data_IF_011458844892
#
_entry.id   IF_011458844892
#
_cell.length_a   1.000
_cell.length_b   1.000
_cell.length_c   1.000
_cell.angle_alpha   90.00
_cell.angle_beta   90.00
_cell.angle_gamma   90.00
#
_symmetry.space_group_name_H-M   'P 1'
#
loop_
_entity.id
_entity.type
_entity.pdbx_description
1 polymer ?
#
# COMPACT_ATOMS: atom_id res chain seq x y z
N UNK A 1 17.83 9.64 -26.75
CA UNK A 1 18.10 10.44 -25.33
C UNK A 1 17.01 11.19 -24.80
N UNK A 2 16.74 10.79 -23.07
CA UNK A 2 17.91 10.98 -22.61
C UNK A 2 17.58 9.68 -21.60
N UNK A 3 18.59 8.39 -20.86
CA UNK A 3 18.28 7.47 -19.51
C UNK A 3 18.22 8.96 -18.60
N UNK A 4 17.28 9.08 -17.86
CA UNK A 4 17.74 9.45 -16.77
C UNK A 4 17.75 8.24 -15.68
N UNK A 5 18.96 8.87 -14.66
CA UNK A 5 19.19 8.05 -13.79
C UNK A 5 17.93 7.63 -12.66
N UNK A 6 17.46 6.35 -12.64
CA UNK A 6 16.91 5.97 -11.54
C UNK A 6 17.53 5.05 -10.77
N UNK A 7 18.65 6.23 -10.12
CA UNK A 7 19.45 5.57 -8.91
C UNK A 7 19.80 6.90 -7.88
N UNK A 8 18.31 7.33 -7.77
CA UNK A 8 18.88 8.00 -5.96
C UNK A 8 18.88 7.00 -5.07
N UNK A 9 19.62 6.72 -4.42
CA UNK A 9 19.36 5.51 -3.11
C UNK A 9 18.70 6.03 -2.10
N UNK A 10 17.17 5.68 -2.11
CA UNK A 10 16.41 6.15 -1.32
C UNK A 10 16.19 5.50 -0.12
N UNK A 11 17.03 6.16 0.62
CA UNK A 11 17.21 5.93 2.22
C UNK A 11 15.79 5.89 2.74
N UNK A 12 15.65 4.61 3.73
CA UNK A 12 14.28 4.58 4.34
C UNK A 12 14.24 5.93 5.14
N UNK A 13 12.77 6.41 5.11
CA UNK A 13 12.50 7.61 6.10
C UNK A 13 12.71 6.98 7.34
N UNK A 14 13.48 8.01 8.38
CA UNK A 14 13.62 7.89 9.64
C UNK A 14 11.76 8.57 10.71
N UNK A 15 12.00 7.37 11.60
CA UNK A 15 10.73 7.87 12.56
C UNK A 15 10.24 9.19 12.74
N UNK A 16 11.34 10.38 13.12
CA UNK A 16 11.00 11.50 13.28
C UNK A 16 10.43 12.19 11.97
N UNK A 17 10.79 11.91 10.60
CA UNK A 17 10.17 12.49 9.01
C UNK A 17 8.67 11.65 9.06
N UNK A 18 8.68 10.64 9.45
CA UNK A 18 7.42 9.76 9.34
C UNK A 18 6.52 10.90 10.51
N UNK A 19 6.62 11.11 11.16
CA UNK A 19 5.84 11.77 12.50
C UNK A 19 5.90 13.14 12.28
N UNK A 20 6.76 13.40 11.36
CA UNK A 20 6.90 15.06 11.10
C UNK A 20 6.06 15.49 9.86
N UNK A 21 5.45 14.04 9.06
CA UNK A 21 5.09 14.50 7.30
C UNK A 21 3.63 15.02 7.72
N UNK A 22 3.23 16.42 6.73
CA UNK A 22 2.22 16.66 7.11
C UNK A 22 1.24 16.27 5.49
N UNK A 23 1.90 15.24 5.01
CA UNK A 23 1.01 15.22 3.25
C UNK A 23 -0.14 13.77 4.22
N UNK A 24 -0.95 13.98 4.93
CA UNK A 24 -1.88 13.30 5.37
C UNK A 24 -2.75 12.39 4.61
N UNK A 25 -2.62 11.00 3.47
CA UNK A 25 -3.77 10.69 2.96
C UNK A 25 -4.70 9.74 3.74
N UNK A 26 -5.05 9.54 4.67
CA UNK A 26 -5.93 8.99 5.48
C UNK A 26 -7.17 9.72 6.05
N UNK A 27 -8.06 9.46 6.23
CA UNK A 27 -8.86 10.09 7.02
C UNK A 27 -8.47 10.66 8.66
N UNK A 28 -8.80 11.68 9.07
CA UNK A 28 -8.71 12.40 10.14
C UNK A 28 -8.89 11.51 11.40
N UNK A 29 -9.25 10.80 12.27
CA UNK A 29 -9.89 10.01 13.10
C UNK A 29 -9.57 8.86 13.42
N UNK A 30 -8.91 8.39 12.73
CA UNK A 30 -8.48 6.90 12.58
C UNK A 30 -7.12 6.48 13.84
N UNK A 31 -7.01 5.48 14.42
CA UNK A 31 -5.68 4.49 15.45
C UNK A 31 -5.00 4.90 14.36
N UNK A 32 -5.03 4.87 13.09
CA UNK A 32 -4.24 4.38 11.93
C UNK A 32 -4.02 5.65 11.06
N UNK A 33 -2.85 6.43 10.69
CA UNK A 33 -2.58 7.30 9.86
C UNK A 33 -1.39 6.34 8.39
N UNK A 34 -1.47 7.03 7.71
CA UNK A 34 -1.02 7.13 6.61
C UNK A 34 -0.84 8.55 5.54
N UNK A 35 1.01 8.72 5.70
CA UNK A 35 1.75 9.49 5.12
C UNK A 35 2.32 9.16 3.91
N UNK A 36 2.62 10.43 3.08
CA UNK A 36 3.89 10.69 2.61
C UNK A 36 4.86 11.25 2.77
N UNK A 37 6.15 10.07 2.24
CA UNK A 37 7.14 10.77 3.30
C UNK A 37 8.15 10.65 1.98
N UNK A 38 8.64 11.98 1.51
CA UNK A 38 9.32 12.46 0.71
C UNK A 38 8.56 12.06 -1.00
N UNK A 39 9.04 12.12 -1.88
CA UNK A 39 8.70 11.58 -3.36
C UNK A 39 8.20 10.14 -3.40
N UNK A 40 8.75 9.37 -2.58
CA UNK A 40 8.86 8.05 -2.88
C UNK A 40 7.86 6.87 -2.04
N UNK A 41 7.76 7.45 -0.64
CA UNK A 41 6.85 6.44 0.30
C UNK A 41 5.79 6.77 0.50
N UNK A 42 4.80 5.86 0.97
CA UNK A 42 3.40 5.96 1.66
C UNK A 42 3.69 5.16 3.15
N UNK A 43 3.71 5.54 3.88
CA UNK A 43 3.95 5.10 5.20
C UNK A 43 2.24 5.21 5.79
N UNK A 44 2.21 3.97 6.73
CA UNK A 44 1.19 3.51 7.04
C UNK A 44 1.49 3.21 8.77
N UNK A 45 1.04 3.84 9.69
CA UNK A 45 1.40 3.85 10.78
C UNK A 45 0.73 3.96 12.07
N UNK A 46 0.36 3.52 13.29
CA UNK A 46 -0.03 3.63 14.36
C UNK A 46 -0.70 2.29 15.25
N UNK A 47 -1.50 2.53 16.56
CA UNK A 47 -1.73 1.15 17.73
C UNK A 47 -2.57 0.74 16.95
N UNK A 48 -2.47 -0.90 16.98
CA UNK A 48 -3.49 -2.01 16.66
C UNK A 48 -3.11 -2.32 15.26
N UNK A 49 -2.10 -1.89 14.13
CA UNK A 49 -1.82 -2.55 12.70
C UNK A 49 -1.24 -3.70 13.16
N UNK A 50 -1.92 -4.99 12.33
CA UNK A 50 -1.21 -5.90 12.22
C UNK A 50 0.10 -5.95 11.44
N UNK A 51 1.60 -6.50 11.84
CA UNK A 51 2.44 -6.47 10.69
C UNK A 51 1.82 -7.82 9.19
N UNK A 52 1.09 -8.80 9.51
CA UNK A 52 0.12 -9.27 8.50
C UNK A 52 -0.34 -8.16 7.20
N UNK A 53 -0.26 -7.19 7.80
CA UNK A 53 -0.53 -5.91 6.05
C UNK A 53 0.43 -6.23 5.30
N UNK A 54 1.82 -6.09 5.45
CA UNK A 54 2.63 -5.94 5.06
C UNK A 54 3.46 -7.53 4.61
N UNK A 55 2.59 -9.01 4.75
CA UNK A 55 3.04 -10.07 4.07
C UNK A 55 1.94 -10.33 3.09
N UNK A 56 0.75 -9.69 3.77
CA UNK A 56 -0.14 -9.55 2.56
C UNK A 56 -0.11 -9.36 1.06
N UNK A 57 0.48 -8.33 1.26
CA UNK A 57 1.27 -7.27 0.22
C UNK A 57 2.33 -8.04 -0.53
N UNK A 58 3.42 -8.43 0.11
CA UNK A 58 4.42 -9.24 -0.30
C UNK A 58 4.14 -10.77 -1.07
N UNK A 59 2.94 -11.30 -0.27
CA UNK A 59 2.50 -12.38 -1.04
C UNK A 59 1.52 -12.36 -1.92
N UNK A 60 0.75 -11.38 -2.11
CA UNK A 60 0.49 -10.43 -3.57
C UNK A 60 1.49 -10.12 -4.56
N UNK A 61 2.02 -9.53 -4.21
CA UNK A 61 3.38 -8.93 -5.40
C UNK A 61 3.90 -10.20 -5.70
N UNK A 62 4.00 -11.23 -4.94
CA UNK A 62 4.34 -12.49 -5.35
C UNK A 62 3.74 -13.46 -6.26
N UNK A 63 2.25 -13.52 -6.29
CA UNK A 63 1.45 -14.71 -6.47
C UNK A 63 0.47 -14.81 -7.55
N UNK A 64 0.45 -13.02 -7.96
CA UNK A 64 -0.60 -12.43 -7.85
C UNK A 64 -0.25 -11.14 -9.44
N UNK A 65 -0.72 -10.90 -10.57
CA UNK A 65 -0.84 -9.86 -10.98
C UNK A 65 -1.02 -8.94 -10.57
N UNK A 66 -1.40 -8.61 -9.63
CA UNK A 66 -2.40 -7.83 -9.42
C UNK A 66 -1.47 -6.51 -8.33
N UNK A 67 -1.91 -4.95 -8.92
CA UNK A 67 -0.95 -3.98 -8.85
C UNK A 67 -0.94 -3.91 -7.09
N UNK A 68 0.17 -4.08 -6.66
CA UNK A 68 0.10 -3.84 -4.89
C UNK A 68 1.45 -2.83 -4.63
N UNK A 69 1.43 -2.22 -3.67
CA UNK A 69 2.63 -1.16 -3.42
C UNK A 69 3.72 -2.20 -2.91
N UNK A 70 5.26 -1.76 -3.44
CA UNK A 70 6.29 -2.67 -3.15
C UNK A 70 6.69 -2.04 -1.18
N UNK A 71 6.44 -3.33 -1.04
CA UNK A 71 6.83 -3.31 0.88
C UNK A 71 8.15 -2.96 1.12
N UNK A 72 8.79 -2.35 1.82
CA UNK A 72 9.99 -1.78 1.68
C UNK A 72 10.70 -2.60 3.15
N UNK A 73 9.91 -2.42 4.34
CA UNK A 73 9.91 -2.53 5.62
C UNK A 73 9.02 -2.56 6.32
N UNK A 74 8.27 -3.33 7.40
CA UNK A 74 7.34 -3.40 8.03
C UNK A 74 7.71 -3.86 9.52
N UNK A 75 7.93 -3.42 10.69
CA UNK A 75 8.23 -3.36 12.11
C UNK A 75 7.37 -2.35 13.17
N UNK A 76 7.52 -3.19 13.94
CA UNK A 76 6.66 -2.12 15.77
C UNK A 76 7.76 -2.13 16.42
N UNK A 77 7.28 -0.10 16.77
CA UNK A 77 8.45 0.09 17.21
C UNK A 77 8.75 0.14 18.91
N UNK A 78 9.49 -0.55 19.59
CA UNK A 78 9.91 -0.83 20.87
C UNK A 78 9.01 -0.16 22.12
N UNK A 79 9.11 1.41 21.93
CA UNK A 79 8.69 2.05 23.04
C UNK A 79 7.20 2.50 23.26
N UNK A 80 7.23 3.32 21.86
CA UNK A 80 5.60 3.51 21.37
C UNK A 80 4.44 2.40 21.18
N UNK A 81 5.22 1.22 20.81
CA UNK A 81 3.98 0.34 20.53
C UNK A 81 3.15 0.51 19.26
N UNK A 82 3.66 1.69 18.16
CA UNK A 82 2.91 1.88 17.30
C UNK A 82 3.85 1.10 15.62
N UNK A 83 3.16 0.09 15.23
CA UNK A 83 3.51 -0.57 13.99
C UNK A 83 3.62 0.24 13.20
N UNK A 84 5.03 0.17 11.97
CA UNK A 84 5.17 1.07 10.71
C UNK A 84 4.99 0.33 9.87
N UNK A 85 4.67 0.71 8.58
CA UNK A 85 4.82 0.12 7.74
C UNK A 85 4.80 1.00 6.14
N UNK A 86 6.38 0.80 6.02
CA UNK A 86 6.89 1.78 5.02
C UNK A 86 6.90 0.89 3.40
N UNK A 87 6.22 1.49 2.56
CA UNK A 87 5.45 0.87 1.47
C UNK A 87 5.90 2.13 0.26
N UNK A 88 6.45 1.74 -1.26
CA UNK A 88 5.79 2.09 -2.28
C UNK A 88 4.83 3.61 -2.41
N UNK A 89 5.24 4.50 -2.48
CA UNK A 89 3.79 5.71 -2.51
C UNK A 89 3.50 5.40 -4.76
N UNK A 90 2.06 5.28 -4.49
CA UNK A 90 1.72 4.87 -5.87
C UNK A 90 0.91 6.45 -6.34
N UNK A 91 1.87 7.03 -7.38
CA UNK A 91 1.25 7.92 -8.13
C UNK A 91 -0.09 8.46 -8.73
N UNK A 92 -1.15 9.07 -8.52
CA UNK A 92 -2.13 9.31 -9.16
C UNK A 92 -3.10 9.67 -8.31
N UNK A 93 -4.13 9.78 -9.39
CA UNK A 93 -5.59 10.96 -9.04
C UNK A 93 -6.53 8.86 -8.29
N UNK A 94 -7.23 9.64 -7.22
CA UNK A 94 -8.04 8.57 -6.36
C UNK A 94 -9.38 8.19 -7.49
N UNK A 95 -10.02 7.37 -7.12
CA UNK A 95 -11.05 6.63 -8.08
C UNK A 95 -12.45 7.93 -7.72
N UNK A 96 -12.04 8.23 -6.51
CA UNK A 96 -13.06 9.24 -5.68
C UNK A 96 -13.21 10.83 -6.53
N UNK A 97 -11.67 11.18 -6.90
CA UNK A 97 -11.55 12.45 -7.36
C UNK A 97 -11.79 12.60 -9.21
N UNK A 98 -11.73 11.30 -9.48
CA UNK A 98 -11.85 10.93 -11.10
C UNK A 98 -13.19 10.69 -11.42
N UNK A 99 -13.86 10.04 -10.64
CA UNK A 99 -15.12 9.56 -11.27
C UNK A 99 -16.31 10.90 -11.65
N UNK A 100 -16.59 11.59 -11.47
CA UNK A 100 -17.29 12.76 -11.63
C UNK A 100 -16.69 13.28 -12.93
N UNK A 101 -15.44 12.99 -13.42
CA UNK A 101 -15.28 13.69 -14.77
C UNK A 101 -15.10 12.69 -15.97
N UNK A 102 -14.83 11.10 -15.50
CA UNK A 102 -14.94 10.21 -16.40
C UNK A 102 -16.40 10.29 -17.48
N UNK A 103 -15.76 9.71 -18.24
CA UNK A 103 -16.75 9.69 -19.48
C UNK A 103 -17.63 7.66 -19.08
N UNK A 104 -18.23 7.37 -19.94
CA UNK A 104 -19.12 6.42 -20.42
C UNK A 104 -17.76 5.16 -20.57
N UNK A 105 -17.03 5.39 -21.29
CA UNK A 105 -15.83 4.54 -21.82
C UNK A 105 -14.66 4.00 -20.55
N UNK A 106 -14.44 5.32 -20.18
CA UNK A 106 -13.19 5.43 -19.08
C UNK A 106 -13.74 4.60 -18.12
N UNK A 107 -14.96 4.98 -17.70
CA UNK A 107 -15.96 4.19 -16.44
C UNK A 107 -15.72 2.01 -16.99
N UNK A 108 -16.44 2.37 -17.96
CA UNK A 108 -16.16 0.95 -18.60
C UNK A 108 -14.73 0.22 -18.60
N UNK A 109 -13.65 0.83 -18.53
CA UNK A 109 -12.35 0.92 -19.11
C UNK A 109 -12.11 0.03 -17.30
N UNK A 110 -12.24 1.52 -16.42
CA UNK A 110 -11.77 1.16 -14.82
C UNK A 110 -12.49 -0.08 -14.44
N UNK A 111 -14.31 -0.05 -14.37
CA UNK A 111 -14.95 -1.23 -13.93
C UNK A 111 -14.27 -2.47 -14.32
N UNK A 112 -13.70 -2.82 -16.16
CA UNK A 112 -13.17 -3.94 -16.17
C UNK A 112 -11.76 -4.42 -15.77
N UNK A 113 -10.95 -3.47 -15.11
CA UNK A 113 -9.64 -3.63 -14.24
C UNK A 113 -9.88 -3.53 -13.00
N UNK A 114 -10.75 -3.24 -12.16
CA UNK A 114 -11.33 -3.82 -10.92
C UNK A 114 -11.41 -5.60 -11.19
N UNK A 115 -12.74 -5.58 -12.12
CA UNK A 115 -13.38 -6.82 -12.10
C UNK A 115 -11.84 -7.86 -12.73
N UNK A 116 -11.20 -7.40 -13.44
CA UNK A 116 -9.86 -8.50 -13.57
C UNK A 116 -8.94 -8.74 -12.61
N UNK A 117 -8.54 -7.67 -11.55
CA UNK A 117 -7.62 -7.75 -10.34
C UNK A 117 -8.54 -8.44 -9.45
N UNK A 118 -10.06 -8.81 -9.28
CA UNK A 118 -10.45 -9.17 -8.05
C UNK A 118 -10.86 -10.92 -8.82
N UNK A 119 -10.72 -10.83 -9.97
CA UNK A 119 -10.46 -12.20 -10.82
C UNK A 119 -9.59 -13.06 -10.54
N UNK A 120 -8.43 -12.10 -10.87
CA UNK A 120 -6.80 -12.66 -10.41
C UNK A 120 -6.56 -12.90 -8.49
N UNK A 121 -6.91 -12.35 -8.05
CA UNK A 121 -6.92 -12.57 -6.29
C UNK A 121 -7.94 -13.73 -5.63
N UNK A 122 -9.41 -14.20 -6.79
CA UNK A 122 -9.56 -15.28 -6.56
C UNK A 122 -9.29 -16.34 -7.09
N UNK A 123 -8.10 -16.48 -8.64
CA UNK A 123 -8.17 -17.20 -8.93
C UNK A 123 -6.66 -17.99 -7.87
N UNK A 124 -6.10 -17.09 -6.79
CA UNK A 124 -4.79 -17.80 -6.02
C UNK A 124 -5.41 -19.08 -5.50
N UNK A 125 -4.96 -19.77 -5.49
CA UNK A 125 -5.58 -21.35 -5.07
C UNK A 125 -5.49 -21.09 -2.93
N UNK A 126 -6.74 -21.22 -2.60
CA UNK A 126 -6.56 -21.45 -1.34
C UNK A 126 -5.45 -21.86 -0.47
N UNK A 127 -5.30 -21.76 0.23
CA UNK A 127 -4.33 -22.56 1.53
C UNK A 127 -5.38 -23.47 1.72
N UNK A 128 -5.01 -24.86 2.48
CA UNK A 128 -5.69 -25.92 2.79
C UNK A 128 -6.20 -25.95 4.17
N UNK A 129 -6.65 -24.75 4.69
CA UNK A 129 -6.90 -23.91 6.04
C UNK A 129 -7.32 -22.73 5.60
N UNK A 130 -8.55 -22.11 6.56
CA UNK A 130 -8.76 -21.15 6.72
C UNK A 130 -8.69 -20.53 7.87
N UNK A 131 -7.81 -19.11 7.15
CA UNK A 131 -7.22 -18.71 8.26
C UNK A 131 -6.57 -17.05 7.50
N UNK A 132 -5.76 -16.63 8.27
CA UNK A 132 -4.61 -15.38 7.27
C UNK A 132 -3.29 -16.25 7.47
N UNK A 133 -2.76 -15.87 6.61
CA UNK A 133 -1.39 -16.18 6.23
C UNK A 133 -0.63 -16.52 7.18
N UNK A 134 0.25 -17.59 6.90
CA UNK A 134 1.02 -18.52 8.30
C UNK A 134 0.35 -18.84 9.35
N UNK A 135 -0.72 -19.52 9.23
CA UNK A 135 -1.70 -19.43 10.03
C UNK A 135 -1.92 -19.07 11.50
N UNK A 136 -1.68 -17.53 11.59
CA UNK A 136 -2.29 -16.70 12.37
C UNK A 136 -3.69 -17.28 12.69
N UNK A 137 -3.98 -16.77 13.82
CA UNK A 137 -5.49 -17.03 14.22
C UNK A 137 -6.09 -15.80 14.18
#
# INVERSE_FOLDING_TARGET
MSKETDSEATCLPTLAEIEAATEVMSIPEKYTKVVRVNKHFAVKFGHGIPLLDAENMKFLAANSKVPVPKVYTAFRDRSTKKTYIIMQYIHGDTLQELLPSLNQAEKAAICNSIKNAITELRSIPPPGYLGMLNHHP
#
